data_IF_396503011072
#
_entry.id   IF_396503011072
#
_cell.length_a   1.000
_cell.length_b   1.000
_cell.length_c   1.000
_cell.angle_alpha   90.00
_cell.angle_beta   90.00
_cell.angle_gamma   90.00
#
_symmetry.space_group_name_H-M   'P 1'
#
loop_
_entity.id
_entity.type
_entity.pdbx_description
1 polymer ?
#
# COMPACT_ATOMS: atom_id res chain seq x y z
N UNK A 1 14.94 10.21 -0.56
CA UNK A 1 16.43 10.51 -1.24
C UNK A 1 16.43 10.32 -2.64
N UNK A 2 16.69 9.33 -3.71
CA UNK A 2 16.80 8.56 -3.74
C UNK A 2 16.56 9.53 -5.69
N UNK A 3 15.07 10.49 -5.61
CA UNK A 3 14.92 11.50 -6.56
C UNK A 3 16.29 12.88 -6.40
N UNK A 4 16.45 12.96 -5.22
CA UNK A 4 17.15 14.47 -4.73
C UNK A 4 18.83 13.70 -5.54
N UNK A 5 18.94 12.68 -4.98
CA UNK A 5 20.34 11.93 -5.89
C UNK A 5 20.53 12.42 -7.65
N UNK A 6 19.17 11.71 -8.15
CA UNK A 6 19.63 12.18 -9.76
C UNK A 6 19.21 13.06 -10.06
N UNK A 7 18.60 14.34 -9.08
CA UNK A 7 18.36 15.69 -9.84
C UNK A 7 19.50 16.37 -9.76
N UNK A 8 20.42 16.36 -8.49
CA UNK A 8 21.63 17.24 -7.72
C UNK A 8 22.91 16.71 -8.64
N UNK A 9 23.13 14.90 -8.68
CA UNK A 9 24.47 14.51 -9.39
C UNK A 9 24.29 14.15 -10.91
N UNK A 10 23.01 13.78 -11.16
CA UNK A 10 22.39 12.88 -12.42
C UNK A 10 22.39 11.61 -12.15
N UNK A 11 22.19 11.20 -13.63
CA UNK A 11 21.46 9.34 -13.28
C UNK A 11 23.20 8.93 -13.84
N UNK A 12 23.21 7.42 -14.08
CA UNK A 12 24.11 6.72 -14.20
C UNK A 12 24.87 6.17 -13.55
N UNK A 13 25.20 6.88 -12.15
CA UNK A 13 26.24 6.25 -11.13
C UNK A 13 26.29 5.19 -10.78
N UNK A 14 27.35 4.38 -11.12
CA UNK A 14 27.95 3.62 -10.83
C UNK A 14 27.62 2.76 -9.01
N UNK A 15 27.71 1.65 -8.18
CA UNK A 15 28.06 1.30 -7.21
C UNK A 15 29.45 2.06 -6.37
N UNK A 16 30.42 2.76 -6.94
CA UNK A 16 31.64 3.12 -6.55
C UNK A 16 31.14 4.73 -5.45
N UNK A 17 29.93 5.14 -6.04
CA UNK A 17 29.20 6.23 -5.78
C UNK A 17 28.82 5.92 -4.29
N UNK A 18 28.29 4.50 -3.79
CA UNK A 18 28.13 4.29 -2.46
C UNK A 18 29.08 3.15 -1.76
N UNK A 19 30.42 3.38 -1.99
CA UNK A 19 31.62 2.45 -1.43
C UNK A 19 31.73 3.75 -0.10
N UNK A 20 31.97 2.76 1.17
CA UNK A 20 31.82 3.52 2.35
C UNK A 20 33.34 3.95 2.52
N UNK A 21 34.38 3.81 1.75
CA UNK A 21 35.26 4.07 1.76
C UNK A 21 35.81 5.89 0.92
N UNK A 22 34.82 6.40 0.13
CA UNK A 22 34.14 7.31 -0.93
C UNK A 22 34.04 8.29 -0.39
N UNK A 23 34.74 9.07 0.80
CA UNK A 23 34.53 9.94 1.83
C UNK A 23 33.92 11.23 0.85
N UNK A 24 34.38 11.66 -0.38
CA UNK A 24 33.92 12.68 -1.16
C UNK A 24 32.01 11.75 -1.30
N UNK A 25 32.18 10.78 -2.03
CA UNK A 25 30.66 10.92 -2.27
C UNK A 25 29.62 10.39 -1.32
N UNK A 26 30.44 10.07 0.16
CA UNK A 26 29.53 9.84 1.48
C UNK A 26 29.15 11.27 1.84
N UNK A 27 29.89 12.49 1.52
CA UNK A 27 29.70 13.86 2.20
C UNK A 27 28.49 14.20 1.16
N UNK A 28 28.63 14.29 -0.03
CA UNK A 28 27.46 14.56 -1.17
C UNK A 28 25.84 13.75 -0.83
N UNK A 29 26.15 12.51 -0.50
CA UNK A 29 24.88 11.85 0.60
C UNK A 29 24.13 12.19 1.74
N UNK A 30 24.97 12.72 2.45
CA UNK A 30 25.02 13.61 3.49
C UNK A 30 24.05 15.00 3.64
N UNK A 31 24.55 15.49 2.72
CA UNK A 31 24.03 16.92 2.27
C UNK A 31 22.81 17.07 1.56
N UNK A 32 22.70 15.76 0.63
CA UNK A 32 21.49 15.34 -0.10
C UNK A 32 20.36 14.75 1.21
N UNK A 33 20.73 14.26 2.06
CA UNK A 33 20.09 13.68 3.27
C UNK A 33 19.59 15.04 3.75
N UNK A 34 20.84 15.68 4.43
CA UNK A 34 19.92 17.08 4.82
C UNK A 34 19.07 17.78 4.73
N UNK A 35 19.25 18.19 3.10
CA UNK A 35 18.17 19.55 2.15
C UNK A 35 17.10 17.94 2.27
N UNK A 36 16.88 17.04 2.18
CA UNK A 36 15.84 16.46 1.88
C UNK A 36 15.23 16.25 3.19
N UNK A 37 15.78 16.53 4.51
CA UNK A 37 14.94 16.56 5.81
C UNK A 37 14.40 17.84 5.85
N UNK A 38 15.45 19.03 5.77
CA UNK A 38 14.87 20.14 5.74
C UNK A 38 13.46 20.53 4.97
N UNK A 39 14.00 20.11 3.69
CA UNK A 39 12.46 20.27 3.01
C UNK A 39 11.39 19.56 3.14
N UNK A 40 11.46 18.18 4.33
CA UNK A 40 10.26 17.45 4.80
C UNK A 40 9.63 18.24 5.65
N UNK A 41 10.52 18.81 6.57
CA UNK A 41 10.61 19.76 8.00
C UNK A 41 9.42 20.63 7.79
N UNK A 42 9.91 21.27 6.52
CA UNK A 42 9.28 22.47 6.06
C UNK A 42 8.08 22.27 5.24
N UNK A 43 7.49 21.42 4.87
CA UNK A 43 6.10 20.46 4.44
C UNK A 43 5.38 20.28 5.50
N UNK A 44 5.83 19.54 6.81
CA UNK A 44 5.31 19.48 7.37
C UNK A 44 4.57 21.29 8.72
N UNK A 45 5.85 21.91 8.72
CA UNK A 45 5.65 23.37 9.32
C UNK A 45 4.41 24.35 8.27
N UNK A 46 4.56 24.14 6.93
CA UNK A 46 3.55 24.64 6.02
C UNK A 46 2.02 24.55 6.20
N UNK A 47 1.79 23.01 6.93
CA UNK A 47 0.41 22.54 6.94
C UNK A 47 0.47 21.79 5.64
N UNK A 48 1.22 21.95 4.74
CA UNK A 48 1.18 20.94 3.29
C UNK A 48 1.14 19.65 3.15
N UNK A 49 1.23 18.67 4.18
CA UNK A 49 1.11 17.49 4.33
C UNK A 49 1.04 17.34 6.33
N UNK A 50 0.54 16.36 6.39
CA UNK A 50 0.76 15.62 8.13
C UNK A 50 1.50 14.66 8.40
N UNK A 51 2.23 14.03 7.29
CA UNK A 51 2.74 13.42 7.36
C UNK A 51 3.85 13.40 6.66
N UNK A 52 5.14 12.51 6.60
CA UNK A 52 6.33 12.82 5.72
C UNK A 52 6.54 11.17 5.86
N UNK A 53 7.26 10.67 4.61
CA UNK A 53 7.50 9.21 4.78
C UNK A 53 9.28 9.39 3.88
N UNK A 54 10.32 9.73 4.81
CA UNK A 54 11.49 9.95 4.70
C UNK A 54 11.74 8.32 4.55
N UNK A 55 11.69 8.44 2.50
CA UNK A 55 12.84 6.95 1.88
C UNK A 55 14.07 6.88 2.04
N UNK A 56 15.11 6.51 2.50
CA UNK A 56 16.30 5.90 2.33
C UNK A 56 17.01 4.92 3.29
N UNK A 57 17.98 4.55 2.50
CA UNK A 57 18.63 3.41 3.61
C UNK A 57 18.87 3.67 4.64
N UNK A 58 19.06 4.74 5.28
CA UNK A 58 19.41 4.78 7.03
C UNK A 58 20.00 3.86 7.38
N UNK A 59 21.42 3.10 6.90
CA UNK A 59 21.49 2.08 7.76
C UNK A 59 22.36 1.71 8.47
N UNK A 60 22.94 3.09 8.98
CA UNK A 60 23.98 3.67 10.26
C UNK A 60 23.18 3.87 11.11
N UNK A 61 23.55 3.67 12.81
CA UNK A 61 22.94 4.45 13.41
C UNK A 61 23.26 5.69 14.09
N UNK A 62 24.59 6.22 13.52
CA UNK A 62 25.15 7.77 13.23
C UNK A 62 24.12 8.58 12.46
N UNK A 63 23.35 7.66 11.12
CA UNK A 63 22.34 8.73 10.21
C UNK A 63 21.34 8.28 11.13
N UNK A 64 20.70 7.23 11.82
CA UNK A 64 19.32 7.56 12.24
C UNK A 64 19.32 8.84 13.25
N UNK A 65 20.69 8.50 14.58
CA UNK A 65 20.78 9.33 15.70
C UNK A 65 21.12 10.77 14.61
N UNK A 66 21.24 11.14 13.93
CA UNK A 66 21.01 13.05 12.82
C UNK A 66 19.88 12.84 12.55
N UNK A 67 19.17 12.27 12.08
CA UNK A 67 17.92 12.61 11.54
C UNK A 67 16.72 12.65 12.38
N UNK A 68 16.85 11.42 13.92
CA UNK A 68 15.96 11.99 15.12
C UNK A 68 16.56 13.19 15.72
N UNK A 69 17.60 13.60 15.92
CA UNK A 69 18.02 15.03 16.64
C UNK A 69 17.64 16.30 15.68
N UNK A 70 17.71 16.59 14.37
CA UNK A 70 16.98 17.69 13.36
C UNK A 70 15.47 17.54 13.90
N UNK A 71 14.94 16.71 14.06
CA UNK A 71 13.21 16.12 13.66
C UNK A 71 13.08 16.60 15.86
N UNK A 72 13.94 16.43 16.55
CA UNK A 72 13.44 16.84 17.98
C UNK A 72 13.35 17.96 18.00
N UNK A 73 14.38 18.97 17.79
CA UNK A 73 14.67 20.42 17.29
C UNK A 73 13.42 21.16 17.02
N UNK A 74 12.35 20.91 16.30
CA UNK A 74 11.25 21.00 16.14
C UNK A 74 9.28 20.54 16.06
N UNK A 75 10.04 18.91 16.23
CA UNK A 75 8.67 17.87 17.11
C UNK A 75 8.94 17.40 18.01
N UNK A 76 8.03 17.54 18.73
CA UNK A 76 8.48 17.05 20.18
C UNK A 76 7.97 15.40 20.38
N UNK A 77 7.67 14.32 19.61
CA UNK A 77 7.43 12.73 19.60
C UNK A 77 6.59 12.21 18.16
N UNK A 78 6.92 12.54 17.17
CA UNK A 78 6.44 11.69 16.30
C UNK A 78 7.29 11.02 15.21
N UNK A 79 8.15 11.04 15.23
CA UNK A 79 9.09 9.99 14.53
C UNK A 79 8.92 8.64 14.75
N UNK A 80 9.16 7.93 13.70
CA UNK A 80 9.30 6.22 13.58
C UNK A 80 10.45 5.70 12.53
N UNK A 81 10.72 4.47 12.88
CA UNK A 81 11.51 3.87 11.49
C UNK A 81 10.73 2.99 11.54
N UNK A 82 10.76 2.44 10.19
CA UNK A 82 10.31 1.50 9.20
C UNK A 82 11.35 0.65 8.98
N UNK A 83 12.14 -0.84 9.71
CA UNK A 83 13.09 -1.41 8.70
C UNK A 83 12.69 -2.72 8.03
N UNK A 84 12.64 -2.66 6.73
CA UNK A 84 12.58 -3.89 6.01
C UNK A 84 13.49 -4.63 6.06
N UNK A 85 13.34 -6.40 6.56
CA UNK A 85 14.77 -7.20 6.38
C UNK A 85 13.97 -8.14 5.18
N UNK A 86 14.88 -8.37 4.89
CA UNK A 86 14.60 -9.91 3.48
C UNK A 86 16.09 -10.27 4.06
N UNK A 87 15.92 -11.81 4.13
CA UNK A 87 16.89 -12.85 4.11
C UNK A 87 16.85 -13.58 3.21
N UNK A 88 15.97 -13.94 2.53
CA UNK A 88 15.40 -14.71 1.36
C UNK A 88 15.94 -14.61 -0.30
N UNK A 89 16.54 -15.53 0.05
CA UNK A 89 17.82 -15.00 -1.18
C UNK A 89 16.70 -14.85 -2.34
N UNK A 90 15.36 -15.69 -2.94
CA UNK A 90 14.51 -15.74 -3.81
C UNK A 90 13.84 -13.93 -3.66
N UNK A 91 13.51 -13.35 -2.41
CA UNK A 91 12.98 -12.58 -2.64
C UNK A 91 13.74 -10.96 -3.26
N UNK A 92 15.08 -11.51 -2.85
CA UNK A 92 16.26 -10.31 -3.28
C UNK A 92 16.34 -10.74 -4.57
N UNK A 93 16.46 -11.58 -5.24
CA UNK A 93 16.22 -12.41 -6.56
C UNK A 93 15.03 -11.28 -7.55
N UNK A 94 14.10 -11.21 -6.57
CA UNK A 94 13.24 -11.03 -7.86
C UNK A 94 12.45 -9.47 -7.35
N UNK A 95 12.85 -8.76 -6.10
CA UNK A 95 13.52 -6.86 -5.99
C UNK A 95 14.04 -6.43 -7.27
N UNK A 96 15.10 -7.08 -7.29
CA UNK A 96 16.46 -7.20 -8.19
C UNK A 96 15.87 -7.01 -9.55
N UNK A 97 15.33 -7.88 -9.81
CA UNK A 97 14.21 -7.64 -11.38
C UNK A 97 13.14 -7.14 -11.59
N UNK A 98 12.45 -7.01 -10.48
CA UNK A 98 11.11 -6.07 -10.56
C UNK A 98 11.65 -4.75 -10.57
N UNK A 99 12.22 -4.23 -9.86
CA UNK A 99 12.58 -2.74 -8.98
C UNK A 99 13.37 -1.73 -9.64
N UNK A 100 14.39 -2.51 -10.54
CA UNK A 100 15.72 -2.33 -10.39
C UNK A 100 15.87 -1.79 -12.42
N UNK A 101 15.55 -3.19 -12.71
CA UNK A 101 15.37 -3.03 -14.70
C UNK A 101 14.22 -1.94 -14.90
N UNK A 102 13.73 -1.32 -14.48
CA UNK A 102 12.13 -0.13 -14.74
C UNK A 102 13.31 1.25 -14.11
N UNK A 103 14.50 1.06 -13.74
CA UNK A 103 15.01 2.51 -12.75
C UNK A 103 15.52 3.02 -14.27
N UNK A 104 15.41 4.10 -14.06
CA UNK A 104 16.09 5.29 -14.48
C UNK A 104 17.49 5.50 -14.58
N UNK A 105 18.03 4.70 -13.39
CA UNK A 105 19.80 4.98 -13.42
C UNK A 105 20.36 3.51 -13.76
N UNK A 106 19.90 2.60 -14.16
CA UNK A 106 20.16 1.60 -15.21
C UNK A 106 20.07 1.42 -16.92
N UNK A 107 19.23 2.64 -17.37
CA UNK A 107 18.41 2.98 -18.44
C UNK A 107 19.87 2.42 -19.58
N UNK A 108 19.56 1.84 -20.70
CA UNK A 108 20.50 1.20 -21.59
C UNK A 108 21.74 0.56 -20.86
N UNK A 109 21.51 -0.02 -19.72
CA UNK A 109 22.99 -1.44 -19.57
C UNK A 109 22.07 -2.52 -19.67
N UNK A 110 22.79 -3.57 -19.77
CA UNK A 110 22.58 -5.27 -20.04
C UNK A 110 22.18 -5.69 -18.69
N UNK A 111 21.32 -6.47 -18.62
CA UNK A 111 20.87 -7.29 -17.53
C UNK A 111 21.79 -8.30 -16.57
N UNK A 112 23.41 -8.51 -16.61
CA UNK A 112 24.49 -8.76 -16.19
C UNK A 112 25.16 -7.94 -15.36
N UNK A 113 24.95 -6.84 -16.31
CA UNK A 113 25.70 -5.54 -15.85
C UNK A 113 25.00 -4.70 -14.73
N UNK A 114 23.65 -5.08 -14.84
CA UNK A 114 22.64 -4.04 -13.55
C UNK A 114 22.95 -4.88 -12.35
N UNK A 115 22.73 -6.12 -12.38
CA UNK A 115 23.15 -7.20 -11.73
C UNK A 115 24.32 -7.00 -10.71
N UNK A 116 25.41 -7.19 -11.45
CA UNK A 116 26.84 -6.96 -11.26
C UNK A 116 26.93 -5.51 -10.10
N UNK A 117 26.69 -4.41 -10.83
CA UNK A 117 26.27 -3.18 -9.88
C UNK A 117 25.80 -3.06 -8.68
N UNK A 118 24.69 -3.59 -8.57
CA UNK A 118 23.48 -3.51 -7.53
C UNK A 118 23.87 -4.85 -6.67
N UNK A 119 24.55 -5.92 -7.07
CA UNK A 119 25.17 -6.51 -5.56
C UNK A 119 26.41 -6.13 -5.31
N UNK A 120 26.68 -5.49 -5.46
CA UNK A 120 28.47 -4.67 -5.01
C UNK A 120 28.05 -3.26 -4.42
N UNK A 121 26.58 -2.67 -4.84
CA UNK A 121 25.56 -1.86 -4.34
C UNK A 121 25.24 -2.62 -2.97
N UNK A 122 24.87 -3.12 -2.78
CA UNK A 122 24.04 -4.04 -1.42
C UNK A 122 25.27 -4.31 -0.99
N UNK A 123 26.33 -5.24 -1.27
CA UNK A 123 27.88 -5.42 -0.35
C UNK A 123 28.52 -4.41 0.32
N UNK A 124 28.25 -2.85 -0.20
CA UNK A 124 28.68 -1.56 0.06
C UNK A 124 27.53 -1.49 1.26
N UNK A 125 26.61 -1.46 1.21
CA UNK A 125 25.46 -0.70 2.57
C UNK A 125 25.57 -2.15 3.79
N UNK A 126 25.54 -3.54 3.40
CA UNK A 126 26.27 -4.78 4.37
C UNK A 126 27.18 -4.63 5.19
N UNK A 127 28.50 -4.33 4.82
CA UNK A 127 29.60 -3.44 5.56
C UNK A 127 29.77 -2.60 6.57
N UNK A 128 28.19 -1.65 6.36
CA UNK A 128 28.23 -0.40 7.24
C UNK A 128 27.19 -0.88 7.82
N UNK A 129 26.05 -1.93 7.63
CA UNK A 129 25.19 -1.93 8.04
C UNK A 129 24.37 -2.07 9.63
N UNK A 130 23.77 -1.59 10.74
CA UNK A 130 23.84 -1.43 11.69
C UNK A 130 21.95 -2.01 11.98
N UNK A 131 21.71 -2.69 12.43
CA UNK A 131 20.20 -2.98 12.40
C UNK A 131 19.71 -2.44 13.60
N UNK A 132 18.40 -1.89 13.82
CA UNK A 132 17.50 -1.40 14.62
C UNK A 132 17.76 -2.55 15.90
N UNK A 133 17.94 -1.79 17.01
CA UNK A 133 18.19 -2.76 18.41
C UNK A 133 17.57 -2.34 19.56
N UNK A 134 16.45 -2.82 20.27
CA UNK A 134 15.72 -2.31 21.41
C UNK A 134 16.52 -1.83 22.59
N UNK A 135 17.76 -2.56 22.85
CA UNK A 135 18.65 -2.14 23.87
C UNK A 135 19.00 -1.03 23.71
N UNK A 136 19.71 -0.39 22.10
CA UNK A 136 20.59 0.65 21.98
C UNK A 136 19.62 1.46 21.27
N UNK A 137 18.57 1.64 20.48
CA UNK A 137 17.48 2.86 20.44
C UNK A 137 16.28 3.13 21.33
N UNK A 138 16.71 4.30 21.77
CA UNK A 138 15.27 4.96 22.17
C UNK A 138 14.46 5.73 21.69
N UNK A 139 13.71 4.92 20.32
CA UNK A 139 12.95 5.63 19.79
C UNK A 139 11.78 4.54 18.87
N UNK A 140 10.39 5.24 18.56
CA UNK A 140 9.96 4.14 17.91
C UNK A 140 9.99 3.13 16.25
N UNK A 141 9.87 2.17 16.58
CA UNK A 141 10.52 1.53 15.38
C UNK A 141 9.41 0.28 14.88
N UNK A 142 9.23 0.07 13.89
CA UNK A 142 8.86 -1.68 13.49
C UNK A 142 9.92 -1.84 12.84
N UNK A 143 10.51 -3.45 12.41
CA UNK A 143 11.04 -4.29 11.64
C UNK A 143 10.16 -5.38 10.99
N UNK A 144 9.75 -4.79 9.76
CA UNK A 144 9.12 -6.14 8.93
C UNK A 144 10.31 -7.35 8.45
N UNK A 145 10.08 -8.31 8.74
CA UNK A 145 11.43 -9.82 8.07
C UNK A 145 10.29 -10.56 7.45
N UNK A 146 11.13 -10.67 6.43
CA UNK A 146 10.27 -11.46 5.10
C UNK A 146 9.22 -11.26 4.42
N UNK A 147 8.82 -9.80 4.12
CA UNK A 147 7.95 -9.74 4.01
C UNK A 147 6.51 -10.08 4.92
N UNK A 148 6.78 -9.51 5.94
CA UNK A 148 5.78 -9.79 6.85
C UNK A 148 5.98 -11.14 7.51
N UNK A 149 6.43 -12.24 7.31
CA UNK A 149 6.66 -13.29 8.21
C UNK A 149 7.22 -13.32 9.38
N UNK A 150 7.54 -11.95 10.25
CA UNK A 150 7.73 -11.43 11.20
C UNK A 150 7.42 -9.86 11.65
N UNK A 151 7.17 -9.81 12.97
CA UNK A 151 6.87 -8.10 13.15
C UNK A 151 7.54 -7.78 13.99
N UNK A 152 8.46 -7.09 14.32
CA UNK A 152 9.12 -6.60 15.65
C UNK A 152 8.57 -5.00 16.05
N UNK A 153 8.14 -4.78 17.46
CA UNK A 153 7.58 -3.45 17.14
C UNK A 153 8.37 -2.74 18.41
N UNK A 154 9.30 -2.06 18.67
CA UNK A 154 9.25 -1.03 19.81
C UNK A 154 8.78 0.33 19.93
N UNK A 155 8.50 0.27 21.13
CA UNK A 155 7.77 1.69 21.70
C UNK A 155 7.13 2.16 20.66
N UNK A 156 5.98 1.66 20.52
CA UNK A 156 4.87 2.41 19.75
C UNK A 156 3.91 2.96 20.16
N UNK A 157 3.68 4.08 20.06
CA UNK A 157 2.47 4.76 21.16
C UNK A 157 2.05 5.71 20.09
N UNK A 158 0.64 5.87 20.37
CA UNK A 158 -0.52 6.59 20.00
C UNK A 158 -1.08 5.89 18.83
N UNK A 159 -2.07 6.67 18.10
CA UNK A 159 -2.83 5.86 16.86
C UNK A 159 -2.27 6.14 15.75
N UNK A 160 -1.63 6.63 15.30
CA UNK A 160 -1.38 6.65 13.67
C UNK A 160 -0.11 5.47 13.33
N UNK A 161 0.48 5.60 14.88
CA UNK A 161 1.97 4.54 14.83
C UNK A 161 1.03 2.93 14.87
N UNK A 162 0.39 2.75 15.48
CA UNK A 162 -0.43 1.71 15.90
C UNK A 162 -1.40 1.48 14.84
N UNK A 163 -1.73 2.32 13.89
CA UNK A 163 -2.34 2.35 12.46
C UNK A 163 -1.15 1.75 11.54
N UNK A 164 -0.09 2.35 11.29
CA UNK A 164 0.89 1.63 10.64
C UNK A 164 1.41 0.47 11.22
N UNK A 165 1.34 -0.02 11.80
CA UNK A 165 2.06 -1.50 12.65
C UNK A 165 0.83 -2.45 12.17
N UNK A 166 -0.72 -2.34 12.02
CA UNK A 166 -1.64 -2.97 12.01
C UNK A 166 -1.49 -2.97 10.73
N UNK A 167 -1.60 -1.81 9.52
CA UNK A 167 -1.22 -1.96 7.87
C UNK A 167 0.16 -2.72 8.02
N UNK A 168 1.04 -2.85 8.24
CA UNK A 168 2.43 -3.38 7.86
C UNK A 168 2.43 -5.13 8.18
N UNK A 169 1.37 -5.20 9.63
CA UNK A 169 1.27 -6.79 9.75
C UNK A 169 0.18 -7.85 8.80
N UNK A 170 -0.79 -6.73 8.08
CA UNK A 170 -1.68 -7.22 7.06
C UNK A 170 -1.21 -7.46 5.46
N UNK A 171 -0.30 -6.44 5.44
CA UNK A 171 -0.22 -6.32 3.86
C UNK A 171 0.59 -7.80 3.67
N UNK A 172 0.02 -8.22 2.31
CA UNK A 172 0.90 -9.40 1.73
C UNK A 172 1.06 -8.90 0.57
N UNK A 173 2.59 -8.81 0.01
CA UNK A 173 2.99 -8.74 -1.19
C UNK A 173 3.34 -9.88 -2.27
N UNK A 174 2.88 -10.97 -2.18
CA UNK A 174 2.72 -11.41 -3.10
C UNK A 174 1.77 -11.37 -4.22
N UNK A 175 1.18 -11.39 -4.85
CA UNK A 175 0.83 -11.01 -6.26
C UNK A 175 -0.31 -12.04 -6.33
N UNK A 176 -1.65 -11.20 -5.93
CA UNK A 176 -3.09 -12.54 -5.73
C UNK A 176 -4.26 -11.47 -6.80
N UNK A 177 -4.88 -11.84 -7.79
CA UNK A 177 -6.40 -11.61 -7.90
C UNK A 177 -7.30 -10.92 -7.15
N UNK A 178 -7.83 -10.11 -7.41
CA UNK A 178 -9.00 -9.00 -6.35
C UNK A 178 -9.70 -9.36 -7.62
N UNK A 179 -10.88 -10.31 -7.74
CA UNK A 179 -12.09 -9.63 -8.60
C UNK A 179 -12.83 -8.81 -7.64
N UNK A 180 -13.50 -7.46 -8.66
CA UNK A 180 -14.53 -6.42 -8.08
C UNK A 180 -15.61 -6.19 -9.26
N UNK A 181 -16.45 -6.82 -8.33
CA UNK A 181 -18.04 -6.72 -9.22
C UNK A 181 -18.87 -6.48 -8.13
N UNK A 182 -20.00 -5.86 -9.01
CA UNK A 182 -20.95 -5.27 -8.66
C UNK A 182 -22.63 -6.45 -8.21
N UNK A 183 -23.05 -6.48 -7.70
CA UNK A 183 -24.35 -7.62 -8.12
C UNK A 183 -25.10 -7.33 -9.61
N UNK A 184 -25.74 -8.24 -9.50
CA UNK A 184 -26.09 -7.98 -10.83
C UNK A 184 -27.09 -7.23 -11.10
N UNK A 185 -27.53 -6.41 -12.10
CA UNK A 185 -29.16 -5.46 -12.11
C UNK A 185 -29.84 -5.93 -11.41
N UNK A 186 -30.61 -4.80 -10.33
CA UNK A 186 -31.27 -5.35 -9.86
C UNK A 186 -32.86 -4.40 -10.23
N UNK A 187 -34.08 -4.98 -9.75
CA UNK A 187 -35.12 -4.11 -10.06
C UNK A 187 -35.33 -2.33 -10.09
N UNK A 188 -34.55 -2.28 -8.97
CA UNK A 188 -34.32 -0.62 -8.66
C UNK A 188 -33.54 0.21 -9.64
N UNK A 189 -32.36 -0.95 -10.54
CA UNK A 189 -31.32 0.04 -11.19
C UNK A 189 -32.00 -0.30 -12.71
N UNK A 190 -33.29 -1.15 -12.93
CA UNK A 190 -34.00 -0.93 -13.96
C UNK A 190 -35.03 0.29 -14.09
N UNK A 191 -35.42 0.96 -12.51
CA UNK A 191 -36.00 2.25 -12.64
C UNK A 191 -35.33 3.47 -11.98
N UNK A 192 -34.30 2.87 -12.19
CA UNK A 192 -33.13 4.14 -11.96
C UNK A 192 -33.23 4.61 -10.34
N UNK A 193 -33.91 3.75 -9.55
CA UNK A 193 -33.77 4.07 -7.90
C UNK A 193 -32.57 3.87 -7.14
N UNK A 194 -32.22 4.68 -6.11
CA UNK A 194 -30.96 4.66 -5.42
C UNK A 194 -31.52 3.73 -4.08
N UNK A 195 -30.13 3.12 -3.62
CA UNK A 195 -30.43 2.59 -2.27
C UNK A 195 -31.69 1.57 -2.49
N UNK A 196 -32.15 0.83 -1.10
CA UNK A 196 -33.14 -0.51 -0.78
C UNK A 196 -32.71 -1.43 -0.74
N UNK A 197 -33.18 -2.34 -0.97
CA UNK A 197 -32.72 -3.76 -0.80
C UNK A 197 -34.02 -4.67 -1.74
N UNK A 198 -34.05 -4.31 -3.21
CA UNK A 198 -34.63 -4.84 -4.47
C UNK A 198 -33.94 -5.98 -5.26
N UNK A 199 -34.75 -6.99 -5.35
CA UNK A 199 -33.78 -8.07 -5.68
C UNK A 199 -33.58 -8.14 -7.34
N UNK A 200 -32.41 -8.80 -7.54
CA UNK A 200 -32.12 -9.01 -9.18
C UNK A 200 -33.24 -8.79 -10.69
N UNK A 201 -33.50 -7.97 -11.66
CA UNK A 201 -33.92 -7.96 -12.46
C UNK A 201 -34.00 -9.35 -13.06
N UNK A 202 -34.13 -9.77 -14.59
CA UNK A 202 -33.85 -10.70 -15.08
C UNK A 202 -32.63 -10.90 -16.16
N UNK A 203 -32.06 -9.53 -15.98
CA UNK A 203 -30.66 -9.41 -16.42
C UNK A 203 -29.53 -9.55 -15.71
N UNK A 204 -30.05 -9.28 -14.54
CA UNK A 204 -29.39 -9.60 -13.43
C UNK A 204 -29.13 -11.03 -12.84
N UNK A 205 -30.08 -11.63 -13.31
CA UNK A 205 -30.60 -13.42 -13.33
C UNK A 205 -28.93 -13.87 -13.94
N UNK A 206 -29.15 -13.44 -15.40
CA UNK A 206 -28.93 -13.91 -16.79
C UNK A 206 -27.20 -13.30 -15.83
N UNK A 207 -26.94 -12.33 -15.12
CA UNK A 207 -25.39 -11.96 -14.76
C UNK A 207 -24.91 -12.66 -13.88
N UNK A 208 -25.73 -13.34 -13.01
CA UNK A 208 -25.43 -14.01 -11.98
C UNK A 208 -25.08 -15.52 -12.44
N UNK A 209 -25.96 -15.63 -13.51
CA UNK A 209 -25.55 -17.15 -14.45
C UNK A 209 -23.84 -17.19 -15.04
N UNK A 210 -23.86 -16.20 -15.55
CA UNK A 210 -22.95 -15.66 -16.10
C UNK A 210 -21.67 -15.42 -15.10
N UNK A 211 -21.76 -14.71 -14.01
CA UNK A 211 -20.52 -14.80 -12.90
C UNK A 211 -20.25 -16.49 -12.45
N UNK A 212 -21.24 -17.32 -11.99
CA UNK A 212 -21.21 -18.33 -11.95
C UNK A 212 -20.37 -19.19 -13.01
N UNK A 213 -20.67 -19.40 -13.73
CA UNK A 213 -19.81 -19.89 -15.02
C UNK A 213 -18.27 -19.35 -15.04
N UNK A 214 -17.99 -18.12 -14.83
CA UNK A 214 -16.69 -17.66 -14.32
C UNK A 214 -16.10 -18.14 -13.45
N UNK A 215 -16.40 -18.33 -12.02
CA UNK A 215 -15.70 -18.82 -10.78
C UNK A 215 -15.86 -20.40 -11.53
N UNK A 216 -16.50 -21.36 -12.38
CA UNK A 216 -16.23 -22.49 -12.47
C UNK A 216 -14.99 -22.79 -13.34
N UNK A 217 -14.87 -21.69 -14.13
CA UNK A 217 -13.32 -21.95 -15.47
C UNK A 217 -12.84 -21.62 -14.68
N UNK A 218 -12.76 -20.59 -13.66
CA UNK A 218 -11.33 -20.25 -13.25
C UNK A 218 -10.66 -20.83 -11.70
N UNK A 219 -11.94 -21.41 -11.28
CA UNK A 219 -11.89 -21.70 -9.72
C UNK A 219 -12.66 -23.20 -9.76
N UNK A 220 -12.59 -24.33 -10.10
CA UNK A 220 -13.39 -25.58 -10.77
C UNK A 220 -13.82 -26.05 -9.01
N UNK A 221 -12.72 -25.93 -8.45
CA UNK A 221 -12.95 -26.77 -6.96
C UNK A 221 -13.44 -26.67 -6.11
N UNK A 222 -14.30 -26.45 -4.55
CA UNK A 222 -14.27 -25.60 -3.81
C UNK A 222 -13.25 -26.00 -3.03
N UNK A 223 -12.12 -26.37 -3.12
CA UNK A 223 -10.38 -26.67 -2.49
C UNK A 223 -9.95 -25.34 -3.29
N UNK A 224 -10.13 -24.69 -4.11
CA UNK A 224 -8.83 -23.75 -4.51
C UNK A 224 -9.48 -22.46 -3.70
N UNK A 225 -8.09 -21.54 -3.55
CA UNK A 225 -8.18 -20.59 -2.90
C UNK A 225 -9.36 -19.49 -3.74
N UNK A 226 -10.43 -19.36 -3.16
CA UNK A 226 -11.19 -18.12 -3.42
C UNK A 226 -12.40 -17.97 -2.92
N UNK A 227 -11.99 -16.57 -1.96
CA UNK A 227 -12.79 -16.10 -0.71
C UNK A 227 -14.06 -15.44 -1.45
N UNK A 228 -15.50 -15.78 -1.33
CA UNK A 228 -16.26 -14.93 -2.07
C UNK A 228 -16.52 -13.76 -0.84
N UNK A 229 -16.59 -12.75 -1.02
CA UNK A 229 -17.61 -11.89 0.03
C UNK A 229 -18.83 -11.28 -0.57
N UNK A 230 -19.84 -10.79 -0.04
CA UNK A 230 -20.80 -9.96 -0.37
C UNK A 230 -21.33 -9.03 0.78
N UNK A 231 -22.17 -7.64 0.14
CA UNK A 231 -22.84 -7.01 1.67
C UNK A 231 -23.89 -8.09 1.45
N UNK A 232 -24.51 -7.89 2.95
CA UNK A 232 -25.62 -8.06 3.63
C UNK A 232 -27.07 -7.88 2.81
N UNK A 233 -26.89 -7.44 1.44
CA UNK A 233 -28.26 -7.14 0.80
C UNK A 233 -28.68 -8.29 -0.38
N UNK A 234 -29.95 -8.05 -0.75
CA UNK A 234 -30.22 -9.05 -1.49
C UNK A 234 -29.85 -9.26 -2.11
N UNK A 235 -29.67 -8.35 -3.46
CA UNK A 235 -29.60 -8.61 -4.54
C UNK A 235 -27.59 -8.75 -4.70
N UNK A 236 -26.93 -8.64 -3.94
CA UNK A 236 -25.28 -9.30 -3.64
C UNK A 236 -25.86 -10.85 -2.86
N UNK A 237 -26.70 -10.76 -2.15
CA UNK A 237 -27.10 -12.82 -1.89
C UNK A 237 -27.63 -13.63 -3.21
N UNK A 238 -28.16 -12.82 -3.91
CA UNK A 238 -28.94 -13.92 -5.39
C UNK A 238 -28.09 -13.68 -6.19
N UNK A 239 -27.10 -12.63 -6.33
CA UNK A 239 -25.73 -12.35 -7.47
C UNK A 239 -25.24 -13.97 -7.32
N UNK A 240 -24.88 -14.39 -5.57
CA UNK A 240 -23.74 -15.42 -5.76
C UNK A 240 -24.41 -16.81 -5.08
N UNK A 241 -26.30 -16.85 -5.52
CA UNK A 241 -26.72 -17.52 -4.90
C UNK A 241 -25.92 -19.42 -5.35
N UNK A 242 -26.00 -19.23 -6.98
CA UNK A 242 -25.37 -20.41 -7.27
C UNK A 242 -23.99 -20.98 -7.06
N UNK A 243 -22.95 -20.06 -6.84
CA UNK A 243 -21.81 -20.04 -6.08
C UNK A 243 -21.66 -20.92 -4.83
N UNK A 244 -22.63 -20.04 -4.03
CA UNK A 244 -22.63 -20.89 -2.62
C UNK A 244 -23.07 -22.50 -2.50
N UNK A 245 -24.29 -22.57 -3.26
CA UNK A 245 -24.85 -23.85 -3.65
C UNK A 245 -24.12 -25.06 -4.17
N UNK A 246 -23.03 -24.50 -4.39
CA UNK A 246 -21.84 -25.37 -5.19
C UNK A 246 -21.32 -25.67 -4.13
N UNK A 247 -21.26 -25.14 -2.63
CA UNK A 247 -20.44 -25.49 -1.43
C UNK A 247 -19.33 -24.50 -1.17
N UNK A 248 -19.52 -23.37 -2.13
CA UNK A 248 -18.16 -22.39 -1.64
C UNK A 248 -18.72 -21.52 -0.68
N UNK A 249 -17.82 -21.04 -0.15
CA UNK A 249 -18.00 -20.12 1.41
C UNK A 249 -18.19 -19.23 1.28
N UNK A 250 -19.26 -18.51 0.90
CA UNK A 250 -19.78 -16.82 1.14
C UNK A 250 -19.87 -16.10 2.48
N UNK A 251 -19.24 -15.12 2.46
CA UNK A 251 -18.84 -14.37 3.64
C UNK A 251 -19.95 -13.11 3.71
N UNK A 252 -20.66 -12.77 4.37
CA UNK A 252 -21.53 -11.33 4.43
C UNK A 252 -20.88 -10.29 5.49
N UNK A 253 -20.83 -9.38 4.72
CA UNK A 253 -19.88 -7.97 5.42
C UNK A 253 -20.87 -6.92 4.98
N UNK A 254 -21.66 -6.37 6.28
CA UNK A 254 -22.11 -5.17 6.63
C UNK A 254 -21.78 -3.85 5.85
N UNK A 255 -20.16 -3.92 6.25
CA UNK A 255 -19.60 -2.92 5.71
C UNK A 255 -19.52 -3.03 3.89
N UNK A 256 -19.88 -3.90 3.11
CA UNK A 256 -19.95 -3.56 2.09
C UNK A 256 -21.07 -3.43 1.33
N UNK A 257 -22.27 -2.68 2.72
CA UNK A 257 -23.80 -2.63 2.08
C UNK A 257 -22.88 -1.32 1.28
N UNK A 258 -24.26 -1.13 0.77
CA UNK A 258 -24.02 0.45 -0.46
C UNK A 258 -24.70 1.50 0.11
N UNK A 259 -23.74 2.33 0.18
CA UNK A 259 -23.93 3.83 0.80
C UNK A 259 -25.59 3.93 1.35
N UNK A 260 -25.33 4.47 2.22
CA UNK A 260 -27.22 4.60 2.84
C UNK A 260 -27.92 5.84 2.27
N UNK A 261 -28.92 5.94 1.66
CA UNK A 261 -29.29 7.07 0.84
C UNK A 261 -29.77 8.19 2.16
N UNK A 262 -30.09 7.19 2.81
CA UNK A 262 -30.86 8.40 4.37
C UNK A 262 -32.03 8.08 3.82
N UNK A 263 -32.85 9.34 3.58
CA UNK A 263 -34.28 10.14 3.19
C UNK A 263 -34.62 9.64 2.06
N UNK A 264 -33.45 9.98 1.52
CA UNK A 264 -33.40 9.63 -0.17
C UNK A 264 -33.62 8.17 -1.10
N UNK A 265 -33.99 7.66 0.21
CA UNK A 265 -33.98 6.07 -0.12
C UNK A 265 -34.74 5.20 -0.86
N UNK A 266 -34.58 4.67 -2.27
CA UNK A 266 -35.41 4.51 -3.09
C UNK A 266 -36.23 5.49 -4.31
N UNK A 267 -35.67 6.63 -3.77
CA UNK A 267 -35.86 7.65 -5.00
C UNK A 267 -35.15 7.55 -6.25
N UNK A 268 -35.84 7.89 -7.82
CA UNK A 268 -34.48 8.30 -8.14
C UNK A 268 -33.87 9.55 -8.44
N UNK A 269 -32.54 9.76 -8.62
CA UNK A 269 -32.10 10.87 -8.67
C UNK A 269 -33.07 12.49 -9.19
N UNK A 270 -34.23 11.95 -10.16
CA UNK A 270 -35.09 13.38 -10.45
C UNK A 270 -36.37 13.84 -9.53
N UNK A 271 -36.57 12.75 -8.40
CA UNK A 271 -37.21 12.96 -7.62
C UNK A 271 -36.46 13.41 -6.15
N UNK A 272 -35.31 13.31 -5.97
CA UNK A 272 -34.07 13.98 -5.30
C UNK A 272 -34.27 15.43 -5.73
N UNK A 273 -33.78 15.62 -6.87
CA UNK A 273 -33.83 16.75 -7.39
C UNK A 273 -34.96 17.73 -7.62
N UNK A 274 -35.70 17.54 -7.23
CA UNK A 274 -37.04 18.03 -7.32
C UNK A 274 -38.11 18.00 -5.72
N UNK A 275 -37.48 17.41 -5.25
CA UNK A 275 -38.07 17.03 -3.38
C UNK A 275 -36.94 17.81 -2.81
N UNK A 276 -35.58 18.15 -3.40
CA UNK A 276 -34.65 18.45 -2.00
C UNK A 276 -33.42 18.86 -3.04
N UNK A 277 -33.88 19.69 -3.73
CA UNK A 277 -32.89 20.68 -4.30
C UNK A 277 -31.90 21.15 -3.68
N UNK A 278 -31.61 21.54 -2.85
CA UNK A 278 -30.46 21.84 -1.91
C UNK A 278 -29.29 21.07 -1.95
N UNK A 279 -29.82 19.12 -1.33
CA UNK A 279 -29.07 18.29 -1.23
C UNK A 279 -28.76 17.71 -2.52
N UNK A 280 -29.96 18.00 -3.56
CA UNK A 280 -29.06 17.38 -4.69
C UNK A 280 -27.97 18.35 -5.06
N UNK A 281 -27.73 19.73 -5.18
CA UNK A 281 -26.69 20.51 -5.65
C UNK A 281 -25.79 20.43 -4.49
N UNK A 282 -25.29 20.61 -3.28
CA UNK A 282 -24.44 20.05 -2.47
C UNK A 282 -23.52 18.75 -2.77
N UNK A 283 -24.21 17.85 -3.11
CA UNK A 283 -23.78 16.68 -3.95
C UNK A 283 -22.88 16.61 -5.28
N UNK A 284 -23.51 17.69 -5.84
CA UNK A 284 -22.46 17.58 -7.25
C UNK A 284 -21.23 17.98 -6.96
#
# INVERSE_FOLDING_TARGET
TGEYRRKLVGLNMNHAFWDPRNEASAQIRSDLAKQCLEDSIAALASDSCDCVIFDATNATRRRRAMLRGEVLQRYKCEMMFIESISESPELLATSINEMKLGSEDYAGQTMEEVAEDYNNRIRHYESVYQQLDADTEDFPFIKVVDVGRQIFCNQIYGYLQSRIMFLLANLQLRPRPIWLSRHGESMFNTQKRIGGDAPLSPLGMQYAAQLDRFIEAYYPTPDTELAVWTSTMLRTGMTVERIAARGRSVVKWKQLDEIDAGICDGMTYEQVAEEMPEEYLARK
#
